data_IF_015155680927
#
_entry.id   IF_015155680927
#
_cell.length_a   1.000
_cell.length_b   1.000
_cell.length_c   1.000
_cell.angle_alpha   90.00
_cell.angle_beta   90.00
_cell.angle_gamma   90.00
#
_symmetry.space_group_name_H-M   'P 1'
#
loop_
_entity.id
_entity.type
_entity.pdbx_description
1 polymer ?
#
# COMPACT_ATOMS: atom_id res chain seq x y z
N UNK A 1 2.73 8.86 -24.11
CA UNK A 1 1.08 8.34 -24.02
C UNK A 1 0.30 9.46 -23.11
N UNK A 2 -0.69 10.07 -23.81
CA UNK A 2 -1.27 11.01 -23.24
C UNK A 2 -2.93 10.37 -22.89
N UNK A 3 -2.99 10.82 -21.16
CA UNK A 3 -4.53 10.87 -20.73
C UNK A 3 -5.61 12.09 -21.61
N UNK A 4 -6.74 11.67 -21.65
CA UNK A 4 -7.73 12.28 -22.01
C UNK A 4 -7.83 13.83 -20.82
N UNK A 5 -7.93 15.28 -21.40
CA UNK A 5 -7.97 16.11 -20.93
C UNK A 5 -8.97 16.10 -19.89
N UNK A 6 -10.32 15.06 -20.17
CA UNK A 6 -11.36 15.05 -19.08
C UNK A 6 -11.10 13.60 -17.65
N UNK A 7 -10.04 12.79 -18.41
CA UNK A 7 -9.61 11.83 -17.23
C UNK A 7 -8.76 12.58 -16.41
N UNK A 8 -8.03 13.56 -16.63
CA UNK A 8 -6.68 14.15 -15.86
C UNK A 8 -7.63 14.98 -15.10
N UNK A 9 -8.54 15.93 -15.98
CA UNK A 9 -9.52 16.71 -14.58
C UNK A 9 -10.21 16.09 -13.64
N UNK A 10 -10.91 14.63 -13.87
CA UNK A 10 -11.48 14.16 -12.74
C UNK A 10 -10.75 13.64 -11.72
N UNK A 11 -9.21 13.58 -12.10
CA UNK A 11 -8.57 12.97 -11.52
C UNK A 11 -7.90 13.85 -10.33
N UNK A 12 -7.80 14.83 -11.07
CA UNK A 12 -7.46 16.50 -10.08
C UNK A 12 -8.68 16.71 -9.08
N UNK A 13 -9.53 16.84 -9.59
CA UNK A 13 -10.83 17.29 -8.46
C UNK A 13 -10.93 15.93 -7.52
N UNK A 14 -10.21 14.84 -7.16
CA UNK A 14 -10.42 13.47 -6.35
C UNK A 14 -9.37 14.22 -4.77
N UNK A 15 -10.03 14.70 -4.06
CA UNK A 15 -9.46 15.04 -2.93
C UNK A 15 -8.12 14.08 -2.17
N UNK A 16 -7.22 14.53 -2.07
CA UNK A 16 -5.87 13.98 -0.93
C UNK A 16 -6.22 13.53 0.62
N UNK A 17 -7.06 14.90 0.65
CA UNK A 17 -7.12 14.74 2.18
C UNK A 17 -8.18 13.67 2.65
N UNK A 18 -8.28 12.71 3.70
CA UNK A 18 -8.96 11.64 4.14
C UNK A 18 -10.08 12.26 5.37
N UNK A 19 -10.95 12.02 4.75
CA UNK A 19 -12.13 12.36 6.15
C UNK A 19 -12.57 12.04 7.49
N UNK A 20 -12.37 12.38 8.55
CA UNK A 20 -12.52 11.91 9.65
C UNK A 20 -13.42 10.83 9.98
N UNK A 21 -14.74 11.21 9.18
CA UNK A 21 -15.91 10.30 9.08
C UNK A 21 -15.52 8.61 8.18
N UNK A 22 -14.61 9.21 7.34
CA UNK A 22 -13.50 7.83 6.50
C UNK A 22 -13.23 7.05 7.75
N UNK A 23 -11.87 7.53 8.05
CA UNK A 23 -11.24 6.89 9.38
C UNK A 23 -11.97 6.28 10.15
N UNK A 24 -13.36 6.91 10.61
CA UNK A 24 -13.91 6.40 11.58
C UNK A 24 -14.09 5.09 11.29
N UNK A 25 -14.82 4.52 9.97
CA UNK A 25 -15.35 3.65 9.62
C UNK A 25 -14.24 1.96 9.35
N UNK A 26 -13.07 2.31 9.19
CA UNK A 26 -11.96 1.68 8.92
C UNK A 26 -11.07 1.51 10.38
N UNK A 27 -10.66 0.15 10.31
CA UNK A 27 -9.55 -0.20 11.27
C UNK A 27 -8.49 0.50 11.19
N UNK A 28 -7.87 0.71 12.39
CA UNK A 28 -7.16 1.89 12.61
C UNK A 28 -5.71 1.30 12.78
N UNK A 29 -4.62 1.24 11.31
CA UNK A 29 -3.43 0.44 11.60
C UNK A 29 -2.20 1.54 11.46
N UNK A 30 -2.74 2.86 12.05
CA UNK A 30 -1.69 4.19 11.69
C UNK A 30 -0.64 4.11 13.19
N UNK A 31 -0.78 3.42 14.32
CA UNK A 31 0.10 3.29 14.87
C UNK A 31 0.82 1.54 14.87
N UNK A 32 0.74 0.96 14.17
CA UNK A 32 1.21 -0.56 13.87
C UNK A 32 2.20 -0.44 13.40
N UNK A 33 3.51 -1.18 13.12
CA UNK A 33 4.60 -0.89 12.15
C UNK A 33 4.31 -1.64 10.90
N UNK A 34 4.68 -0.07 10.17
CA UNK A 34 3.99 -1.09 8.85
C UNK A 34 5.36 -0.11 7.53
N UNK A 35 5.85 -0.90 6.70
CA UNK A 35 6.52 -0.36 5.72
C UNK A 35 6.10 -1.28 3.92
N UNK A 36 7.35 -0.56 3.26
CA UNK A 36 6.97 -0.78 1.93
C UNK A 36 8.03 -1.59 1.48
N UNK A 37 8.16 -2.78 0.55
CA UNK A 37 9.37 -2.81 -0.14
C UNK A 37 9.67 -2.87 -1.47
N UNK A 38 10.21 -1.87 -1.88
CA UNK A 38 9.94 -1.50 -3.65
C UNK A 38 11.17 -1.59 -4.14
N UNK A 39 11.24 -1.38 -5.88
CA UNK A 39 12.46 -1.06 -6.95
C UNK A 39 12.78 0.36 -5.74
N UNK A 40 13.92 0.20 -6.34
CA UNK A 40 14.95 1.71 -5.84
C UNK A 40 14.19 2.92 -6.77
N UNK A 41 13.44 2.59 -8.08
CA UNK A 41 12.96 3.59 -8.96
C UNK A 41 11.30 3.60 -8.53
N UNK A 42 10.58 2.80 -7.52
CA UNK A 42 8.98 3.20 -7.85
C UNK A 42 8.50 4.45 -6.79
N UNK A 43 7.68 4.47 -7.27
CA UNK A 43 6.54 5.79 -6.76
C UNK A 43 5.39 5.54 -6.61
N UNK A 44 5.25 4.21 -7.03
CA UNK A 44 3.91 3.81 -6.94
C UNK A 44 3.75 2.63 -5.92
N UNK A 45 3.11 2.90 -4.85
CA UNK A 45 4.32 1.75 -3.73
C UNK A 45 2.12 1.42 -3.44
N UNK A 46 2.11 0.13 -4.29
CA UNK A 46 0.53 -0.57 -3.98
C UNK A 46 0.24 -1.26 -2.99
N UNK A 47 1.80 -1.99 -2.56
CA UNK A 47 0.72 -2.75 -1.31
C UNK A 47 2.26 -2.34 -0.13
N UNK A 48 1.98 -2.33 1.12
CA UNK A 48 2.84 -2.59 2.71
C UNK A 48 2.17 -3.61 3.37
N UNK A 49 3.56 -3.90 4.42
CA UNK A 49 3.25 -4.77 5.19
C UNK A 49 3.07 -4.05 6.64
N UNK A 50 2.42 -4.62 7.72
CA UNK A 50 2.65 -4.56 9.16
C UNK A 50 2.60 -5.51 9.87
N UNK A 51 3.43 -5.71 10.72
CA UNK A 51 3.27 -6.32 12.11
C UNK A 51 3.56 -6.17 13.27
N UNK A 52 3.20 -7.00 14.37
CA UNK A 52 3.10 -6.52 15.33
C UNK A 52 2.55 -7.65 16.74
N UNK A 53 3.37 -8.19 17.88
CA UNK A 53 2.64 -9.25 18.44
C UNK A 53 1.86 -9.16 19.19
N UNK A 54 1.58 -10.38 19.14
CA UNK A 54 -0.23 -10.31 20.10
C UNK A 54 0.21 -10.89 21.31
N UNK A 55 -0.47 -11.24 21.98
CA UNK A 55 -0.38 -11.72 23.69
C UNK A 55 -0.77 -13.45 22.92
N UNK A 56 0.13 -13.93 23.92
CA UNK A 56 -0.12 -15.58 23.57
C UNK A 56 0.86 -16.36 22.10
N UNK A 57 2.03 -15.53 22.30
CA UNK A 57 3.10 -15.56 21.45
C UNK A 57 2.69 -16.02 19.81
N UNK A 58 1.65 -15.33 19.79
CA UNK A 58 0.72 -14.97 18.39
C UNK A 58 1.42 -13.76 17.57
N UNK A 59 1.45 -13.32 16.37
CA UNK A 59 1.60 -12.41 15.54
C UNK A 59 0.68 -12.18 14.60
N UNK A 60 0.36 -10.59 14.44
CA UNK A 60 -0.60 -10.06 13.50
C UNK A 60 0.23 -10.00 12.34
N UNK A 61 0.28 -10.07 11.10
CA UNK A 61 0.64 -9.99 10.34
C UNK A 61 -0.52 -9.03 9.03
N UNK A 62 -0.11 -7.59 8.79
CA UNK A 62 -0.97 -6.85 8.03
C UNK A 62 -0.69 -7.30 6.34
N UNK A 63 -1.52 -7.47 5.51
CA UNK A 63 -1.19 -7.36 3.73
C UNK A 63 -1.93 -5.71 3.64
N UNK A 64 -1.64 -4.83 3.47
CA UNK A 64 -2.38 -3.60 2.68
C UNK A 64 -2.41 -3.67 1.39
N UNK A 65 -3.20 -3.31 0.72
CA UNK A 65 -3.25 -2.89 -0.63
C UNK A 65 -3.57 -1.41 -0.80
N UNK A 66 -3.86 -0.83 -1.58
CA UNK A 66 -4.09 0.62 -1.85
C UNK A 66 -5.27 0.65 -2.48
N UNK A 67 -6.35 0.93 -1.34
CA UNK A 67 -7.97 1.49 -1.75
C UNK A 67 -8.30 2.10 -2.71
N UNK A 68 -7.43 1.96 -4.34
CA UNK A 68 -8.10 2.27 -5.14
C UNK A 68 -9.40 2.26 -5.14
N UNK A 69 -10.65 1.21 -5.13
CA UNK A 69 -11.84 1.38 -5.16
C UNK A 69 -12.53 2.62 -4.32
N UNK A 70 -12.10 3.32 -3.55
CA UNK A 70 -12.58 4.31 -2.74
C UNK A 70 -12.48 5.10 -3.86
N UNK A 71 -11.56 5.87 -4.58
CA UNK A 71 -11.09 7.00 -5.47
C UNK A 71 -11.86 6.74 -6.70
N UNK A 72 -11.56 5.53 -7.38
CA UNK A 72 -12.25 5.41 -8.63
C UNK A 72 -13.36 4.50 -8.81
N UNK A 73 -14.80 5.27 -9.33
CA UNK A 73 -15.73 4.48 -9.03
C UNK A 73 -16.25 3.51 -10.24
N UNK A 74 -16.08 2.96 -10.11
CA UNK A 74 -16.97 1.60 -11.30
C UNK A 74 -17.84 2.41 -12.35
N UNK A 75 -17.54 2.08 -13.74
CA UNK A 75 -17.99 2.94 -14.43
C UNK A 75 -17.89 4.46 -14.84
N UNK A 76 -17.11 4.64 -13.96
CA UNK A 76 -16.57 6.15 -13.67
C UNK A 76 -15.67 6.47 -14.89
N UNK A 77 -15.33 7.66 -15.52
CA UNK A 77 -14.62 7.98 -16.69
C UNK A 77 -12.51 8.27 -16.12
N UNK A 78 -12.63 7.35 -15.44
CA UNK A 78 -11.50 7.05 -14.46
C UNK A 78 -11.35 5.54 -14.68
N UNK A 79 -12.31 4.86 -14.56
CA UNK A 79 -12.28 3.63 -14.43
C UNK A 79 -12.68 2.96 -15.87
N UNK A 80 -13.07 3.49 -16.99
CA UNK A 80 -13.02 2.98 -18.39
C UNK A 80 -12.25 3.45 -19.09
N UNK A 81 -11.18 4.73 -18.78
CA UNK A 81 -9.58 4.51 -19.03
C UNK A 81 -8.83 3.58 -18.57
N UNK A 82 -9.36 3.52 -17.58
CA UNK A 82 -7.95 1.90 -16.86
C UNK A 82 -8.77 0.98 -17.38
N UNK A 83 -9.94 0.32 -17.82
CA UNK A 83 -10.63 -0.59 -18.37
C UNK A 83 -9.77 -0.82 -19.32
N UNK A 84 -9.64 0.33 -20.81
CA UNK A 84 -8.77 0.46 -21.95
C UNK A 84 -7.75 0.66 -21.78
N UNK A 85 -7.00 0.71 -20.74
CA UNK A 85 -5.17 0.58 -20.60
C UNK A 85 -4.95 -0.99 -20.66
N UNK A 86 -6.11 -1.04 -19.18
CA UNK A 86 -5.75 -2.51 -19.03
C UNK A 86 -4.65 -3.01 -17.70
N UNK A 87 -3.56 -2.12 -18.23
CA UNK A 87 -2.14 -2.54 -17.13
C UNK A 87 -1.15 -0.89 -17.44
N UNK A 88 -0.65 -1.01 -16.11
CA UNK A 88 0.85 -0.28 -16.88
C UNK A 88 1.75 -0.59 -17.29
N UNK A 89 2.26 -0.08 -18.01
CA UNK A 89 3.57 -0.45 -18.61
C UNK A 89 4.66 0.27 -18.41
N UNK A 90 5.54 -0.92 -17.91
CA UNK A 90 6.98 -0.51 -17.34
C UNK A 90 7.96 -0.45 -18.57
N UNK A 91 8.39 1.01 -19.10
CA UNK A 91 9.63 1.19 -20.03
C UNK A 91 11.00 0.88 -19.63
N UNK A 92 12.04 1.00 -20.03
CA UNK A 92 13.28 1.08 -19.55
C UNK A 92 13.62 2.50 -19.03
N UNK A 93 12.74 3.85 -19.90
CA UNK A 93 12.94 4.90 -19.80
C UNK A 93 11.66 5.55 -19.13
N UNK A 94 10.99 5.31 -18.82
CA UNK A 94 9.67 5.68 -18.21
C UNK A 94 8.72 4.51 -17.99
N UNK A 95 7.48 5.06 -17.27
CA UNK A 95 6.34 4.51 -16.77
C UNK A 95 5.07 5.04 -17.66
N UNK A 96 4.24 4.13 -18.13
CA UNK A 96 2.85 4.36 -18.74
C UNK A 96 2.09 4.26 -17.64
N UNK A 97 1.35 4.74 -16.97
CA UNK A 97 0.15 4.52 -15.78
C UNK A 97 -0.62 3.53 -16.24
N UNK A 98 -1.46 2.86 -15.57
CA UNK A 98 -3.02 2.44 -15.62
C UNK A 98 -4.03 3.64 -15.21
N UNK A 99 -3.63 3.97 -14.53
CA UNK A 99 -4.25 5.38 -13.48
C UNK A 99 -3.61 6.68 -14.07
N UNK A 100 -3.93 7.72 -14.08
CA UNK A 100 -3.45 9.12 -13.67
C UNK A 100 -2.46 8.85 -12.70
N UNK A 101 -1.17 9.45 -12.90
CA UNK A 101 0.08 9.56 -12.05
C UNK A 101 -0.32 10.29 -10.43
N UNK A 102 -1.54 11.29 -10.46
CA UNK A 102 -2.25 11.81 -9.58
C UNK A 102 -2.57 10.95 -8.29
N UNK A 103 -2.98 9.53 -8.67
CA UNK A 103 -3.46 8.47 -8.16
C UNK A 103 -2.89 7.49 -7.68
N UNK A 104 -2.45 7.23 -8.73
CA UNK A 104 -1.06 5.86 -8.59
C UNK A 104 0.41 6.22 -7.88
N UNK A 105 0.65 7.63 -8.03
CA UNK A 105 1.83 7.80 -7.09
C UNK A 105 1.89 8.94 -6.27
N UNK A 106 0.80 9.16 -5.55
CA UNK A 106 0.13 10.11 -4.95
C UNK A 106 -0.70 9.87 -3.97
N UNK A 107 -1.98 9.80 -4.28
CA UNK A 107 -3.70 9.40 -3.77
C UNK A 107 -3.41 8.02 -3.30
N UNK A 108 -3.37 7.34 -3.82
CA UNK A 108 -3.56 5.66 -3.13
C UNK A 108 -1.64 5.09 -2.98
N UNK A 109 -0.31 5.98 -3.75
CA UNK A 109 0.47 5.36 -3.24
C UNK A 109 0.63 5.23 -1.75
N UNK A 110 1.35 4.06 -1.24
CA UNK A 110 1.16 3.91 0.13
C UNK A 110 2.50 4.92 0.88
N UNK A 111 2.60 5.76 0.37
CA UNK A 111 3.93 6.72 0.82
C UNK A 111 4.05 7.13 2.68
N UNK A 112 5.69 6.76 3.03
CA UNK A 112 6.11 6.84 4.68
C UNK A 112 5.39 8.17 4.92
N UNK A 113 4.94 7.97 6.08
CA UNK A 113 4.56 9.32 7.00
C UNK A 113 3.62 9.91 6.10
N UNK A 114 2.53 9.56 5.75
CA UNK A 114 1.24 9.94 4.62
C UNK A 114 0.02 8.72 5.59
N UNK A 115 -1.05 9.06 5.62
CA UNK A 115 -1.96 8.47 6.17
C UNK A 115 -2.63 8.29 4.89
N UNK A 116 -3.27 7.11 4.50
CA UNK A 116 -3.53 5.93 3.43
C UNK A 116 -4.83 5.26 3.50
N UNK A 117 -5.40 4.96 2.52
CA UNK A 117 -6.70 4.13 2.61
C UNK A 117 -5.73 2.52 2.07
N UNK A 118 -6.03 1.67 2.24
CA UNK A 118 -6.11 0.49 2.24
C UNK A 118 -7.19 -0.58 2.49
N UNK A 119 -7.11 -1.50 1.96
CA UNK A 119 -8.09 -2.86 1.58
C UNK A 119 -6.82 -4.00 2.09
N UNK A 120 -7.39 -4.26 3.33
CA UNK A 120 -6.22 -5.46 3.78
C UNK A 120 -6.93 -6.45 4.00
N UNK A 121 -5.81 -7.46 4.31
CA UNK A 121 -5.77 -9.12 4.68
C UNK A 121 -4.92 -9.20 6.20
N UNK A 122 -5.70 -8.97 7.40
CA UNK A 122 -4.93 -9.20 8.55
C UNK A 122 -5.03 -10.58 9.26
N UNK A 123 -3.82 -10.89 9.22
CA UNK A 123 -3.10 -12.94 9.34
C UNK A 123 -2.85 -12.68 11.08
N UNK A 124 -3.47 -13.77 12.12
CA UNK A 124 -3.64 -13.65 13.05
C UNK A 124 -2.28 -15.45 13.34
N UNK A 125 -1.19 -15.52 13.22
CA UNK A 125 -0.20 -16.48 12.90
C UNK A 125 0.43 -16.72 14.26
N UNK A 126 1.31 -18.21 14.26
CA UNK A 126 2.43 -18.26 14.83
C UNK A 126 4.05 -17.81 13.89
N UNK A 127 5.08 -17.75 15.25
CA UNK A 127 6.31 -17.78 15.13
C UNK A 127 6.86 -18.94 13.86
N UNK A 128 6.01 -20.15 13.83
CA UNK A 128 6.63 -20.91 12.67
C UNK A 128 5.05 -20.55 11.06
N UNK A 129 4.73 -19.72 10.93
CA UNK A 129 3.81 -18.92 10.01
C UNK A 129 2.50 -20.13 9.50
N UNK A 130 2.26 -20.71 10.88
CA UNK A 130 0.83 -21.40 10.77
C UNK A 130 -0.17 -20.40 11.07
N UNK A 131 -1.08 -19.87 9.91
CA UNK A 131 -2.19 -18.93 10.27
C UNK A 131 -3.26 -19.46 10.87
N UNK A 132 -3.80 -18.63 12.29
CA UNK A 132 -4.70 -19.32 12.99
C UNK A 132 -6.02 -18.62 12.55
N UNK A 133 -5.91 -17.31 12.61
CA UNK A 133 -7.29 -16.27 11.50
C UNK A 133 -6.88 -15.73 10.77
N UNK A 134 -8.04 -14.96 10.17
CA UNK A 134 -7.82 -14.17 8.74
C UNK A 134 -8.68 -13.30 9.03
N UNK A 135 -8.48 -12.24 8.54
CA UNK A 135 -10.03 -11.07 8.46
C UNK A 135 -9.85 -10.10 6.85
N UNK A 136 -10.48 -9.87 6.44
CA UNK A 136 -10.69 -9.06 5.40
C UNK A 136 -11.45 -7.75 5.53
N UNK A 137 -10.68 -6.35 5.65
CA UNK A 137 -11.03 -5.22 6.03
C UNK A 137 -10.42 -3.80 5.46
N UNK A 138 -10.89 -3.09 5.40
CA UNK A 138 -10.65 -1.63 5.00
C UNK A 138 -10.05 -0.97 6.41
N UNK A 139 -8.65 -0.77 5.84
CA UNK A 139 -8.05 -0.12 6.49
C UNK A 139 -7.52 1.59 6.51
N UNK A 140 -6.97 2.42 7.68
CA UNK A 140 -6.52 3.14 7.30
C UNK A 140 -5.09 3.15 7.96
N UNK A 141 -3.97 2.97 7.02
CA UNK A 141 -2.35 3.06 7.77
C UNK A 141 -1.77 4.12 7.31
N UNK A 142 -0.58 4.00 7.97
CA UNK A 142 0.54 4.81 7.81
C UNK A 142 2.12 4.69 7.71
N UNK A 143 2.73 3.92 6.82
CA UNK A 143 3.77 3.43 6.61
C UNK A 143 4.97 4.38 7.41
N UNK A 144 5.62 3.38 7.79
CA UNK A 144 6.95 4.42 8.25
C UNK A 144 8.24 4.68 7.94
N UNK A 145 8.02 3.28 6.81
CA UNK A 145 9.35 3.56 6.02
C UNK A 145 8.92 2.81 4.77
N UNK A 146 9.95 3.43 3.46
CA UNK A 146 10.07 2.80 2.74
C UNK A 146 11.59 2.00 2.34
N UNK A 147 11.68 0.94 2.49
CA UNK A 147 12.53 -0.05 1.94
C UNK A 147 12.91 -0.70 0.38
N UNK A 148 14.38 -0.71 -0.33
CA UNK A 148 14.45 -1.05 -0.69
C UNK A 148 14.52 -2.48 -1.09
N UNK A 149 14.57 -3.51 -2.25
CA UNK A 149 14.66 -4.69 -2.24
C UNK A 149 16.60 -5.23 -1.91
N UNK A 150 17.12 -4.21 -2.09
CA UNK A 150 18.48 -4.27 -1.55
C UNK A 150 18.29 -3.98 0.01
N UNK A 151 17.69 -2.73 0.09
CA UNK A 151 17.90 -2.94 1.64
C UNK A 151 17.06 -3.76 2.59
N UNK A 152 16.01 -4.35 1.99
CA UNK A 152 15.48 -5.52 2.90
C UNK A 152 16.40 -6.49 2.81
N UNK A 153 17.09 -7.06 1.54
CA UNK A 153 17.89 -7.94 1.74
C UNK A 153 19.14 -7.80 2.68
N UNK A 154 19.84 -6.68 2.68
CA UNK A 154 20.86 -6.53 3.65
C UNK A 154 20.31 -6.87 5.27
N UNK A 155 19.36 -6.34 5.37
CA UNK A 155 18.58 -6.56 6.67
C UNK A 155 18.66 -8.45 7.14
N UNK A 156 18.03 -8.59 6.28
CA UNK A 156 18.10 -10.34 6.42
C UNK A 156 19.62 -10.72 6.15
N UNK A 157 20.26 -10.84 5.58
CA UNK A 157 21.34 -11.39 5.33
C UNK A 157 22.44 -11.10 6.87
N UNK A 158 22.18 -9.74 7.29
CA UNK A 158 22.85 -9.39 8.39
C UNK A 158 22.33 -9.11 9.81
N UNK A 159 21.42 -8.93 10.12
CA UNK A 159 20.18 -8.61 10.91
C UNK A 159 20.53 -7.19 11.43
N UNK A 160 20.47 -6.60 10.61
CA UNK A 160 21.02 -5.15 11.15
C UNK A 160 20.31 -4.36 10.44
N UNK A 161 19.65 -3.08 10.73
CA UNK A 161 19.13 -2.37 10.33
C UNK A 161 17.88 -1.27 10.92
N UNK A 162 17.20 -0.64 10.39
CA UNK A 162 15.50 -0.25 10.59
C UNK A 162 15.11 -1.71 10.52
N UNK A 163 14.13 -1.06 11.46
CA UNK A 163 12.94 -2.04 11.90
C UNK A 163 13.48 -3.77 11.83
N UNK A 164 14.93 -3.97 12.14
CA UNK A 164 14.92 -5.47 11.71
C UNK A 164 14.86 -6.48 12.38
N UNK A 165 13.96 -5.82 14.03
CA UNK A 165 13.92 -7.26 14.16
C UNK A 165 12.15 -7.58 13.52
N UNK A 166 11.06 -6.69 13.00
CA UNK A 166 9.88 -6.86 12.13
C UNK A 166 10.51 -7.52 10.60
N UNK A 167 11.09 -7.00 9.78
CA UNK A 167 11.88 -7.53 8.76
C UNK A 167 12.38 -8.78 9.15
N UNK A 168 13.14 -9.53 9.87
CA UNK A 168 13.49 -10.82 10.45
C UNK A 168 12.22 -12.17 10.44
N UNK A 169 11.10 -10.92 11.38
CA UNK A 169 10.27 -12.29 11.44
C UNK A 169 8.82 -12.21 10.29
N UNK A 170 9.45 -11.31 9.65
CA UNK A 170 8.48 -11.48 8.07
C UNK A 170 9.13 -12.70 7.27
N UNK A 171 10.42 -12.55 6.98
CA UNK A 171 11.47 -13.74 5.88
C UNK A 171 10.96 -15.33 6.40
#
# INVERSE_FOLDING_TARGET
YVYPAAVEKAADKIPAEISAEEIARREDFRGVTTFTIDPKDAKDFDDALSIRKLKGGLWEVGVHIADVTHYVKEGGIIDKEAEKRATSVYLVDRTIPMLPERLCNFICSLRPDEEKLAYSVIFEMTEKGEVKNSRVVHTVIKSDRRFTYEEAQEIIETGKGDFQEEVLQLD
#
